data_IF_474558460071
#
_entry.id   IF_474558460071
#
_cell.length_a   1.000
_cell.length_b   1.000
_cell.length_c   1.000
_cell.angle_alpha   90.00
_cell.angle_beta   90.00
_cell.angle_gamma   90.00
#
_symmetry.space_group_name_H-M   'P 1'
#
loop_
_entity.id
_entity.type
_entity.pdbx_description
1 polymer ?
#
# COMPACT_ATOMS: atom_id res chain seq x y z
N UNK A 1 -58.13 -4.22 -41.94
CA UNK A 1 -57.70 -4.92 -42.72
C UNK A 1 -56.78 -6.37 -42.54
N UNK A 2 -57.75 -7.43 -42.57
CA UNK A 2 -57.22 -8.77 -42.78
C UNK A 2 -56.43 -8.78 -43.94
N UNK A 3 -54.85 -9.19 -43.97
CA UNK A 3 -54.13 -9.82 -44.77
C UNK A 3 -54.11 -11.38 -45.43
N UNK A 4 -54.67 -11.60 -45.85
CA UNK A 4 -54.62 -12.85 -46.49
C UNK A 4 -53.14 -13.55 -46.99
N UNK A 5 -53.26 -14.87 -45.87
CA UNK A 5 -51.87 -15.41 -45.79
C UNK A 5 -51.64 -16.72 -46.71
N UNK A 6 -52.73 -16.43 -47.91
CA UNK A 6 -53.07 -18.13 -48.76
C UNK A 6 -52.10 -18.02 -49.86
N UNK A 7 -51.34 -16.87 -50.26
CA UNK A 7 -50.60 -16.63 -51.49
C UNK A 7 -48.95 -16.81 -51.51
N UNK A 8 -48.32 -16.71 -50.16
CA UNK A 8 -47.10 -17.77 -50.13
C UNK A 8 -46.72 -18.72 -50.60
N UNK A 9 -47.40 -19.82 -50.32
CA UNK A 9 -46.49 -20.85 -50.06
C UNK A 9 -46.57 -21.62 -52.07
N UNK A 10 -47.26 -20.80 -52.61
CA UNK A 10 -47.05 -20.99 -53.96
C UNK A 10 -46.24 -20.65 -54.86
N UNK A 11 -45.40 -19.21 -54.24
CA UNK A 11 -44.54 -18.39 -54.82
C UNK A 11 -43.28 -19.33 -54.16
N UNK A 12 -42.53 -19.97 -53.24
CA UNK A 12 -41.71 -20.59 -53.05
C UNK A 12 -41.42 -22.08 -53.77
N UNK A 13 -42.60 -22.71 -53.90
CA UNK A 13 -42.49 -24.07 -54.30
C UNK A 13 -41.77 -23.92 -56.05
N UNK A 14 -42.25 -22.23 -56.58
CA UNK A 14 -41.88 -22.34 -58.28
C UNK A 14 -40.86 -21.78 -58.05
N UNK A 15 -40.09 -21.37 -57.50
CA UNK A 15 -38.59 -20.89 -57.06
C UNK A 15 -37.79 -21.86 -56.73
N UNK A 16 -38.28 -22.92 -56.22
CA UNK A 16 -37.45 -23.57 -55.83
C UNK A 16 -37.31 -24.89 -57.24
N UNK A 17 -38.28 -24.55 -58.03
CA UNK A 17 -38.10 -25.76 -59.00
C UNK A 17 -37.54 -25.05 -60.39
N UNK A 18 -37.73 -23.66 -60.69
CA UNK A 18 -36.34 -22.74 -61.31
C UNK A 18 -34.95 -23.13 -60.82
N UNK A 19 -34.53 -22.85 -59.48
CA UNK A 19 -33.58 -23.13 -58.63
C UNK A 19 -33.04 -24.57 -59.06
N UNK A 20 -33.84 -25.27 -59.03
CA UNK A 20 -33.16 -26.76 -59.12
C UNK A 20 -32.94 -26.79 -61.14
N UNK A 21 -34.13 -26.58 -61.63
CA UNK A 21 -33.56 -26.35 -63.32
C UNK A 21 -32.70 -25.47 -63.54
N UNK A 22 -31.99 -24.50 -63.15
CA UNK A 22 -30.81 -23.92 -63.39
C UNK A 22 -29.60 -24.70 -63.48
N UNK A 23 -29.70 -25.99 -61.40
CA UNK A 23 -28.53 -26.26 -61.18
C UNK A 23 -28.51 -27.68 -61.98
N UNK A 24 -29.74 -28.44 -62.76
CA UNK A 24 -29.73 -29.53 -63.66
C UNK A 24 -29.19 -28.79 -65.10
N UNK A 25 -29.32 -27.59 -65.00
CA UNK A 25 -28.52 -27.10 -67.04
C UNK A 25 -27.14 -27.00 -66.37
N UNK A 26 -26.84 -26.39 -64.72
CA UNK A 26 -25.13 -26.52 -64.66
C UNK A 26 -24.46 -27.36 -64.58
N UNK A 27 -25.44 -29.07 -64.30
CA UNK A 27 -24.87 -30.25 -64.38
C UNK A 27 -24.55 -30.84 -65.98
N UNK A 28 -25.94 -30.42 -66.46
CA UNK A 28 -25.69 -31.21 -67.96
C UNK A 28 -24.74 -30.42 -68.93
N UNK A 29 -24.11 -28.71 -68.41
CA UNK A 29 -23.03 -28.43 -69.27
C UNK A 29 -21.45 -28.50 -68.65
N UNK A 30 -21.08 -29.29 -67.27
CA UNK A 30 -20.03 -30.02 -66.90
C UNK A 30 -20.12 -31.08 -67.19
N UNK A 31 -21.13 -31.80 -67.92
CA UNK A 31 -21.23 -33.23 -68.78
C UNK A 31 -20.30 -33.13 -69.70
N UNK A 32 -21.13 -32.33 -70.45
CA UNK A 32 -20.35 -31.58 -72.29
C UNK A 32 -19.19 -31.29 -71.78
N UNK A 33 -18.82 -29.88 -71.42
CA UNK A 33 -17.61 -29.91 -71.11
C UNK A 33 -16.55 -30.90 -70.32
N UNK A 34 -16.80 -32.37 -69.53
CA UNK A 34 -16.14 -33.16 -69.08
C UNK A 34 -15.72 -34.17 -70.02
N UNK A 35 -17.07 -34.42 -71.24
CA UNK A 35 -17.13 -35.13 -72.45
C UNK A 35 -16.09 -34.09 -73.48
N UNK A 36 -16.08 -33.71 -73.62
CA UNK A 36 -15.42 -32.62 -74.69
C UNK A 36 -13.71 -32.80 -73.93
N UNK A 37 -13.61 -32.87 -72.86
CA UNK A 37 -12.19 -32.92 -72.09
C UNK A 37 -11.44 -34.41 -72.70
N UNK A 38 -12.68 -35.75 -72.14
CA UNK A 38 -11.79 -36.87 -72.59
C UNK A 38 -11.64 -37.12 -73.92
N UNK A 39 -11.94 -36.67 -75.13
CA UNK A 39 -11.69 -36.10 -76.41
C UNK A 39 -10.58 -35.48 -77.14
N UNK A 40 -10.27 -34.31 -76.22
CA UNK A 40 -8.85 -33.24 -76.58
C UNK A 40 -7.73 -33.35 -75.79
N UNK A 41 -7.40 -33.86 -75.23
CA UNK A 41 -6.15 -33.91 -74.05
C UNK A 41 -5.64 -32.97 -74.19
N UNK A 42 -4.84 -33.14 -75.38
CA UNK A 42 -3.84 -32.02 -76.31
C UNK A 42 -3.62 -30.60 -75.99
N UNK A 43 -5.17 -29.82 -75.91
CA UNK A 43 -6.14 -29.01 -75.86
C UNK A 43 -6.32 -28.18 -74.86
N UNK A 44 -4.76 -28.15 -73.69
CA UNK A 44 -4.81 -28.09 -71.89
C UNK A 44 -3.58 -27.23 -71.86
N UNK A 45 -3.97 -26.03 -71.80
CA UNK A 45 -2.76 -24.96 -71.25
C UNK A 45 -3.30 -24.13 -69.92
N UNK A 46 -4.77 -24.70 -69.28
CA UNK A 46 -5.85 -24.15 -68.26
C UNK A 46 -5.48 -25.03 -67.55
N UNK A 47 -4.90 -25.96 -67.03
CA UNK A 47 -4.87 -26.63 -65.67
C UNK A 47 -3.57 -26.15 -64.62
N UNK A 48 -2.58 -25.90 -65.32
CA UNK A 48 -1.89 -25.50 -65.06
C UNK A 48 -1.55 -23.53 -64.51
N UNK A 49 -3.11 -22.97 -65.30
CA UNK A 49 -3.28 -22.07 -64.90
C UNK A 49 -4.24 -22.04 -63.61
N UNK A 50 -5.28 -23.18 -63.60
CA UNK A 50 -6.12 -23.01 -62.34
C UNK A 50 -5.76 -24.02 -61.23
N UNK A 51 -4.66 -24.30 -61.17
CA UNK A 51 -3.35 -25.13 -60.25
C UNK A 51 -2.74 -24.12 -59.63
N UNK A 52 -2.18 -23.26 -60.32
CA UNK A 52 -1.50 -21.89 -59.68
C UNK A 52 -2.50 -21.00 -59.32
N UNK A 53 -3.99 -20.65 -59.78
CA UNK A 53 -4.54 -19.62 -59.12
C UNK A 53 -5.13 -20.47 -57.83
N UNK A 54 -5.42 -21.51 -57.54
CA UNK A 54 -5.49 -22.75 -56.68
C UNK A 54 -4.97 -22.45 -55.49
N UNK A 55 -3.16 -22.80 -55.88
CA UNK A 55 -2.16 -22.86 -55.10
C UNK A 55 -1.96 -21.39 -54.50
N UNK A 56 -1.96 -20.13 -55.38
CA UNK A 56 -2.01 -18.90 -54.84
C UNK A 56 -3.27 -18.27 -53.76
N UNK A 57 -4.37 -18.96 -54.17
CA UNK A 57 -5.60 -18.56 -53.06
C UNK A 57 -5.26 -19.27 -51.68
N UNK A 58 -4.98 -20.70 -52.06
CA UNK A 58 -4.73 -21.20 -50.46
C UNK A 58 -2.52 -20.61 -49.78
N UNK A 59 -2.35 -19.86 -50.66
CA UNK A 59 -1.37 -19.49 -50.00
C UNK A 59 -2.03 -17.96 -49.06
N UNK A 60 -2.46 -17.43 -50.06
CA UNK A 60 -3.24 -15.97 -49.46
C UNK A 60 -4.45 -15.94 -48.44
N UNK A 61 -4.48 -16.98 -48.18
CA UNK A 61 -6.04 -17.65 -47.19
C UNK A 61 -4.90 -17.85 -45.89
N UNK A 62 -4.12 -19.17 -45.98
CA UNK A 62 -2.90 -19.29 -44.86
C UNK A 62 -2.86 -17.73 -44.09
N UNK A 63 -1.81 -17.12 -45.34
CA UNK A 63 -1.33 -15.97 -44.69
C UNK A 63 -2.11 -14.57 -43.97
N UNK A 64 -3.67 -14.62 -44.37
CA UNK A 64 -4.40 -13.87 -43.89
C UNK A 64 -4.91 -14.62 -42.74
N UNK A 65 -4.90 -15.95 -42.83
CA UNK A 65 -5.44 -16.95 -41.12
C UNK A 65 -4.05 -16.40 -40.15
N UNK A 66 -2.91 -16.27 -40.68
CA UNK A 66 -2.25 -16.27 -39.70
C UNK A 66 -1.55 -14.78 -39.42
N UNK A 67 -2.21 -13.62 -39.45
CA UNK A 67 -2.08 -12.30 -39.43
C UNK A 67 -3.27 -12.04 -38.84
N UNK A 68 -4.55 -12.88 -39.08
CA UNK A 68 -5.54 -12.66 -37.64
C UNK A 68 -5.30 -12.91 -36.74
N UNK A 69 -4.31 -14.30 -36.13
CA UNK A 69 -3.61 -14.81 -35.77
C UNK A 69 -2.96 -14.19 -34.89
N UNK A 70 -2.02 -13.46 -35.62
CA UNK A 70 -1.32 -12.08 -34.88
C UNK A 70 -2.21 -10.65 -34.49
N UNK A 71 -2.96 -10.55 -34.94
CA UNK A 71 -3.70 -9.68 -34.43
C UNK A 71 -4.11 -9.61 -33.43
N UNK A 72 -4.73 -10.79 -33.11
CA UNK A 72 -6.02 -11.76 -32.14
C UNK A 72 -4.84 -11.51 -30.95
N UNK A 73 -3.47 -11.59 -30.91
CA UNK A 73 -2.55 -11.96 -30.31
C UNK A 73 -2.12 -11.06 -29.45
N UNK A 74 -1.71 -9.93 -30.33
CA UNK A 74 -1.58 -8.41 -30.34
C UNK A 74 -2.62 -7.24 -29.52
N UNK A 75 -3.64 -7.75 -30.32
CA UNK A 75 -4.63 -7.48 -29.33
C UNK A 75 -5.28 -7.48 -27.73
N UNK A 76 -4.39 -8.87 -27.51
CA UNK A 76 -4.77 -10.36 -26.09
C UNK A 76 -3.99 -9.43 -25.43
N UNK A 77 -2.68 -9.05 -25.86
CA UNK A 77 -1.25 -8.64 -24.88
C UNK A 77 -1.63 -7.34 -24.90
N UNK A 78 -1.94 -6.47 -25.55
CA UNK A 78 -2.70 -5.19 -25.40
C UNK A 78 -3.65 -4.65 -24.17
N UNK A 79 -4.53 -5.72 -23.99
CA UNK A 79 -5.72 -5.94 -22.99
C UNK A 79 -5.19 -6.14 -21.49
N UNK A 80 -4.27 -6.89 -21.40
CA UNK A 80 -3.36 -7.47 -20.27
C UNK A 80 -2.46 -6.46 -19.60
N UNK A 81 -1.65 -5.62 -20.70
CA UNK A 81 -1.16 -4.49 -20.37
C UNK A 81 -1.87 -3.58 -19.69
N UNK A 82 -2.82 -2.92 -20.15
CA UNK A 82 -3.48 -2.38 -19.70
C UNK A 82 -4.49 -2.66 -18.40
N UNK A 83 -4.72 -3.86 -18.59
CA UNK A 83 -5.32 -4.31 -17.20
C UNK A 83 -3.76 -4.32 -15.67
N UNK A 84 -3.08 -4.88 -16.53
CA UNK A 84 -2.12 -4.39 -15.58
C UNK A 84 -1.49 -3.20 -15.42
N UNK A 85 -1.60 -1.70 -15.85
CA UNK A 85 -1.49 -0.51 -15.80
C UNK A 85 -2.67 0.02 -15.02
N UNK A 86 -4.19 -0.48 -15.18
CA UNK A 86 -5.01 0.42 -14.16
C UNK A 86 -4.87 -0.61 -12.38
N UNK A 87 -4.45 -1.86 -12.53
CA UNK A 87 -4.46 -2.83 -11.53
C UNK A 87 -3.03 -1.68 -11.08
N UNK A 88 -2.10 -1.45 -11.41
CA UNK A 88 -0.90 -0.68 -10.69
C UNK A 88 -0.79 1.04 -10.26
N UNK A 89 -2.09 1.35 -11.13
CA UNK A 89 -2.18 2.91 -11.14
C UNK A 89 -3.38 3.09 -9.86
N UNK A 90 -4.01 1.87 -9.56
CA UNK A 90 -4.81 1.53 -8.29
C UNK A 90 -4.90 1.42 -7.27
N UNK A 91 -3.44 0.23 -7.14
CA UNK A 91 -2.59 -0.37 -6.03
C UNK A 91 -1.61 1.42 -5.74
N UNK A 92 -1.00 1.70 -7.04
CA UNK A 92 -0.15 3.11 -6.10
C UNK A 92 -0.94 4.32 -5.71
N UNK A 93 -2.17 4.53 -6.68
CA UNK A 93 -2.89 5.83 -5.06
C UNK A 93 -3.29 5.23 -3.96
N UNK A 94 -3.86 3.29 -4.21
CA UNK A 94 -4.31 2.96 -2.54
C UNK A 94 -3.01 3.31 -1.52
N UNK A 95 -1.59 2.89 -1.98
CA UNK A 95 -0.45 2.91 -1.06
C UNK A 95 -0.40 4.76 -0.62
N UNK A 96 -0.79 5.35 -1.80
CA UNK A 96 -0.33 6.54 -1.56
C UNK A 96 -1.45 6.96 -0.77
N UNK A 97 -2.61 7.17 -0.72
CA UNK A 97 -3.78 7.65 0.40
C UNK A 97 -3.18 6.78 1.38
N UNK A 98 -2.71 5.49 1.44
CA UNK A 98 -2.31 5.12 3.09
C UNK A 98 -1.57 5.74 4.01
N UNK A 99 -0.44 6.52 2.57
CA UNK A 99 0.87 6.70 3.25
C UNK A 99 0.46 8.51 4.01
N UNK A 100 -0.49 9.12 2.79
CA UNK A 100 -0.80 10.15 3.42
C UNK A 100 -1.89 10.50 4.37
N UNK A 101 -2.77 9.41 4.77
CA UNK A 101 -3.02 8.72 6.14
C UNK A 101 -2.60 8.91 7.26
N UNK A 102 -1.71 7.81 6.76
CA UNK A 102 -0.59 7.72 8.33
C UNK A 102 0.06 8.84 8.29
N UNK A 103 0.67 9.65 7.55
CA UNK A 103 1.31 10.80 7.76
C UNK A 103 0.27 11.58 8.73
N UNK A 104 -1.00 12.10 8.05
CA UNK A 104 -1.79 13.13 8.64
C UNK A 104 -2.27 12.36 9.94
N UNK A 105 -2.34 11.16 10.67
CA UNK A 105 -2.36 10.59 11.39
C UNK A 105 -1.21 11.03 12.37
N UNK A 106 0.18 10.89 12.12
CA UNK A 106 1.20 11.04 12.58
C UNK A 106 1.18 12.89 12.89
N UNK A 107 1.06 13.73 12.39
CA UNK A 107 0.36 14.67 12.14
C UNK A 107 -0.30 15.49 13.41
N UNK A 108 -1.22 14.24 13.43
CA UNK A 108 -2.64 14.79 14.10
C UNK A 108 -2.07 14.98 15.90
N UNK A 109 -1.29 14.71 16.72
CA UNK A 109 -0.80 15.23 17.95
C UNK A 109 0.37 14.82 18.50
N UNK A 110 1.22 15.88 17.73
CA UNK A 110 2.87 15.80 17.78
C UNK A 110 2.98 15.76 19.81
N UNK A 111 3.81 14.93 20.08
CA UNK A 111 4.47 15.07 21.34
C UNK A 111 5.94 15.41 21.79
N UNK A 112 6.14 15.26 22.73
CA UNK A 112 8.23 15.01 22.76
C UNK A 112 8.10 14.36 23.84
N UNK A 113 9.21 13.62 23.93
CA UNK A 113 9.51 12.17 24.95
C UNK A 113 11.26 12.55 25.52
N UNK A 114 10.54 13.11 26.88
CA UNK A 114 11.91 12.97 27.80
C UNK A 114 12.15 11.75 29.00
N UNK A 115 13.23 11.18 28.28
CA UNK A 115 13.41 10.23 29.34
C UNK A 115 14.82 10.37 30.09
N UNK A 116 14.72 10.03 31.59
CA UNK A 116 15.96 10.87 32.29
C UNK A 116 16.32 10.00 32.94
N UNK A 117 17.63 9.43 32.73
CA UNK A 117 18.11 8.74 34.08
C UNK A 117 18.80 9.76 35.16
N UNK A 118 17.33 9.27 36.65
CA UNK A 118 17.88 9.33 37.53
C UNK A 118 19.04 9.38 38.52
N UNK A 119 19.26 7.96 38.34
CA UNK A 119 20.64 7.38 38.91
C UNK A 119 22.16 8.10 38.82
N UNK A 120 21.86 8.38 37.21
CA UNK A 120 23.42 9.06 37.21
C UNK A 120 23.00 10.78 37.11
N UNK A 121 21.88 11.40 37.48
CA UNK A 121 21.64 12.48 37.56
C UNK A 121 20.43 13.17 38.62
N UNK A 122 21.35 12.68 38.93
CA UNK A 122 20.30 13.21 40.94
C UNK A 122 19.72 14.52 40.28
N UNK A 123 18.52 15.06 41.31
CA UNK A 123 17.80 16.02 41.58
C UNK A 123 18.69 16.97 42.53
N UNK A 124 19.18 18.15 42.60
CA UNK A 124 19.31 19.31 43.71
C UNK A 124 18.81 18.85 44.79
N UNK A 125 19.12 18.97 45.97
CA UNK A 125 19.39 18.80 47.25
C UNK A 125 18.00 19.90 47.64
N UNK A 126 18.17 20.79 47.28
CA UNK A 126 17.01 21.89 47.93
C UNK A 126 15.47 21.30 47.69
N UNK A 127 15.58 20.51 46.38
CA UNK A 127 14.11 19.90 46.03
C UNK A 127 13.96 18.43 46.53
N UNK A 128 15.05 17.99 47.04
CA UNK A 128 15.30 16.93 47.65
C UNK A 128 14.65 16.73 48.87
N UNK A 129 15.26 17.55 49.96
CA UNK A 129 15.09 17.95 51.54
C UNK A 129 13.51 18.51 51.74
N UNK A 130 12.77 19.03 50.49
CA UNK A 130 11.46 19.61 50.40
C UNK A 130 10.74 18.26 50.21
N UNK A 131 11.22 16.82 50.26
CA UNK A 131 10.03 15.96 50.07
C UNK A 131 8.89 15.99 48.98
N UNK A 132 7.82 15.84 49.06
CA UNK A 132 6.64 15.95 48.22
C UNK A 132 6.52 17.07 47.74
N UNK A 133 6.81 18.23 48.31
CA UNK A 133 6.50 20.00 47.41
C UNK A 133 7.65 19.99 46.69
N UNK A 134 8.94 19.65 46.96
CA UNK A 134 9.99 20.07 46.31
C UNK A 134 10.30 18.83 44.96
N UNK A 135 9.22 17.38 45.21
CA UNK A 135 8.88 16.60 43.87
C UNK A 135 7.88 17.74 42.86
N UNK A 136 6.95 18.56 43.32
CA UNK A 136 6.50 19.17 42.48
C UNK A 136 7.17 20.48 42.19
N UNK A 137 7.71 21.13 42.67
CA UNK A 137 8.45 22.44 42.81
C UNK A 137 9.31 21.72 41.07
N UNK A 138 10.35 20.68 41.39
CA UNK A 138 11.03 19.84 40.63
C UNK A 138 10.49 20.16 39.48
N UNK A 139 8.84 19.19 38.99
CA UNK A 139 8.67 18.99 37.85
C UNK A 139 8.01 20.24 37.16
N UNK A 140 7.60 21.25 38.09
CA UNK A 140 6.90 22.47 37.33
C UNK A 140 8.79 23.37 37.29
N UNK A 141 9.51 23.37 37.53
CA UNK A 141 10.72 23.88 36.83
C UNK A 141 11.25 23.43 35.61
N UNK A 142 11.39 21.65 35.88
CA UNK A 142 11.46 21.09 34.74
C UNK A 142 10.56 21.26 33.30
N UNK A 143 9.18 21.35 33.63
CA UNK A 143 8.53 21.72 32.34
C UNK A 143 8.78 23.12 31.97
N UNK A 144 8.96 24.39 32.75
CA UNK A 144 9.30 25.35 32.21
C UNK A 144 10.68 25.50 31.60
N UNK A 145 11.53 25.20 32.05
CA UNK A 145 12.80 25.41 31.48
C UNK A 145 12.82 24.22 29.51
N UNK A 146 12.32 23.41 29.63
CA UNK A 146 11.79 22.21 28.72
C UNK A 146 10.83 22.91 27.22
N UNK A 147 9.81 23.29 27.52
CA UNK A 147 9.05 24.43 27.19
C UNK A 147 9.94 25.43 26.75
N UNK A 148 11.08 26.18 27.10
CA UNK A 148 11.40 27.44 26.93
C UNK A 148 12.51 27.16 25.80
N UNK A 149 13.47 25.54 26.25
CA UNK A 149 14.12 25.17 25.03
C UNK A 149 13.88 24.81 24.01
N UNK A 150 12.01 24.48 23.94
CA UNK A 150 11.91 23.87 22.82
C UNK A 150 11.32 24.89 21.89
N UNK A 151 10.75 26.40 22.75
CA UNK A 151 10.44 27.15 22.18
C UNK A 151 11.78 27.84 21.13
N UNK A 152 13.06 28.28 21.34
CA UNK A 152 13.90 28.30 21.06
C UNK A 152 14.79 27.45 20.18
N UNK A 153 14.75 26.39 20.28
CA UNK A 153 15.36 24.97 19.26
C UNK A 153 14.31 24.88 18.38
N UNK A 154 13.60 24.72 18.71
CA UNK A 154 12.34 24.43 17.57
C UNK A 154 10.88 25.64 17.48
N UNK A 155 10.98 26.51 16.74
CA UNK A 155 10.04 27.45 16.90
C UNK A 155 9.11 27.21 15.90
N UNK A 156 9.08 26.30 14.75
CA UNK A 156 8.07 25.46 14.72
C UNK A 156 7.10 24.47 14.99
N UNK A 157 7.63 24.21 16.18
CA UNK A 157 6.04 23.23 16.77
C UNK A 157 5.46 24.42 17.89
N UNK A 158 4.17 23.76 17.93
CA UNK A 158 3.05 24.49 18.56
C UNK A 158 3.46 24.53 20.18
N UNK A 159 2.99 25.80 20.81
CA UNK A 159 3.07 25.70 22.39
C UNK A 159 2.22 25.24 23.12
N UNK A 160 1.46 24.74 22.41
CA UNK A 160 0.26 23.44 22.94
C UNK A 160 1.45 21.69 22.92
N UNK A 161 2.32 21.62 22.60
CA UNK A 161 2.75 20.18 22.24
C UNK A 161 2.75 19.46 23.28
N UNK A 162 2.26 18.45 23.40
CA UNK A 162 2.38 17.63 24.68
C UNK A 162 3.89 17.04 24.94
N UNK A 163 4.50 17.45 26.65
CA UNK A 163 5.40 16.80 26.93
C UNK A 163 5.44 15.68 27.93
N UNK A 164 6.01 14.38 27.45
CA UNK A 164 5.77 13.39 28.32
C UNK A 164 7.50 13.20 28.97
N UNK A 165 7.45 13.17 29.87
CA UNK A 165 8.67 12.95 31.13
C UNK A 165 8.71 11.88 31.53
N UNK A 166 9.73 10.60 31.66
CA UNK A 166 9.80 9.84 32.29
C UNK A 166 11.58 9.64 32.79
N UNK A 167 11.49 9.54 33.76
CA UNK A 167 12.71 9.73 35.03
C UNK A 167 12.53 8.21 35.38
N UNK A 168 14.10 7.66 35.61
CA UNK A 168 14.16 6.03 35.73
C UNK A 168 15.36 5.95 36.57
N UNK A 169 14.82 5.45 37.71
CA UNK A 169 15.83 5.44 38.70
C UNK A 169 15.46 3.78 39.23
N UNK A 170 17.00 3.52 40.07
CA UNK A 170 16.14 2.81 41.61
C UNK A 170 15.97 3.44 42.66
N UNK A 171 14.50 3.59 43.00
CA UNK A 171 14.65 4.37 43.58
C UNK A 171 14.18 4.36 45.13
N UNK A 172 14.41 2.85 45.46
CA UNK A 172 14.80 2.40 46.49
C UNK A 172 16.52 2.17 47.11
N UNK A 173 17.44 1.93 45.94
CA UNK A 173 18.90 2.63 46.06
C UNK A 173 18.77 3.76 46.13
N UNK A 174 18.87 4.79 45.37
CA UNK A 174 18.74 6.23 45.56
C UNK A 174 18.62 6.66 47.04
N UNK A 175 17.55 6.55 47.26
CA UNK A 175 16.95 6.66 48.83
C UNK A 175 17.67 6.59 49.67
N UNK A 176 18.60 5.19 49.50
CA UNK A 176 19.33 4.86 51.00
C UNK A 176 20.76 5.53 50.38
N UNK A 177 21.03 5.88 49.06
CA UNK A 177 22.54 6.58 49.08
C UNK A 177 22.02 8.09 49.25
N UNK A 178 20.80 9.25 48.90
CA UNK A 178 20.73 10.02 49.74
C UNK A 178 20.72 10.49 50.80
N UNK A 179 20.20 8.90 51.56
CA UNK A 179 20.20 9.54 52.74
C UNK A 179 21.27 8.85 54.03
N UNK A 180 22.25 8.34 53.39
CA UNK A 180 23.47 7.89 53.82
C UNK A 180 24.84 9.06 53.70
N UNK A 181 24.18 9.46 52.40
CA UNK A 181 25.06 10.92 52.14
C UNK A 181 24.69 12.45 53.00
N UNK A 182 23.40 12.61 53.99
CA UNK A 182 23.50 13.57 54.63
C UNK A 182 22.39 14.71 53.57
N UNK A 183 22.05 14.04 52.28
CA UNK A 183 20.92 14.97 52.03
C UNK A 183 19.64 14.97 51.92
N UNK A 184 19.08 13.74 52.63
CA UNK A 184 18.03 13.68 52.77
C UNK A 184 17.94 13.60 54.59
N UNK A 185 17.01 13.41 55.20
CA UNK A 185 16.73 13.41 56.51
C UNK A 185 16.71 11.98 56.81
N UNK A 186 15.93 11.03 55.87
CA UNK A 186 15.64 9.49 55.60
C UNK A 186 15.14 8.67 54.35
N UNK A 187 14.86 7.97 53.97
CA UNK A 187 14.50 7.92 52.66
C UNK A 187 13.44 7.73 52.19
N UNK A 188 12.18 7.88 53.60
CA UNK A 188 11.36 8.01 52.93
C UNK A 188 10.71 9.22 52.88
N UNK A 189 11.76 9.99 52.64
CA UNK A 189 11.90 11.64 51.86
C UNK A 189 11.67 11.70 50.34
N UNK A 190 12.90 10.45 49.95
CA UNK A 190 13.05 10.43 48.56
C UNK A 190 11.88 9.82 48.12
N UNK A 191 11.42 9.40 48.68
CA UNK A 191 9.89 8.46 47.95
C UNK A 191 9.02 9.32 47.83
N UNK A 192 8.69 10.46 49.04
CA UNK A 192 7.67 11.53 49.20
C UNK A 192 7.69 12.61 47.69
N UNK A 193 9.25 13.02 47.21
CA UNK A 193 9.91 13.58 46.51
C UNK A 193 9.43 12.82 45.05
N UNK A 194 9.58 11.57 44.94
CA UNK A 194 9.27 10.88 43.34
C UNK A 194 7.72 11.14 43.64
N UNK A 195 7.31 10.95 44.59
CA UNK A 195 5.71 11.04 44.33
C UNK A 195 5.08 12.38 44.16
N UNK A 196 5.53 13.52 44.71
CA UNK A 196 5.37 14.61 44.35
C UNK A 196 5.33 15.15 43.21
N UNK A 197 6.96 14.63 42.16
CA UNK A 197 7.14 14.77 40.93
C UNK A 197 6.11 13.71 39.92
N UNK A 198 5.57 12.93 40.46
CA UNK A 198 4.62 12.46 39.46
C UNK A 198 3.30 12.65 39.67
N UNK A 199 2.82 13.01 40.59
CA UNK A 199 1.75 13.65 41.02
C UNK A 199 1.28 15.61 40.55
N UNK A 200 2.72 16.20 40.03
CA UNK A 200 2.49 17.76 39.13
C UNK A 200 1.75 17.70 37.93
N UNK A 201 2.48 16.77 37.57
CA UNK A 201 1.85 16.72 35.99
C UNK A 201 1.12 15.42 35.68
N UNK A 202 0.15 15.60 34.54
CA UNK A 202 -0.66 14.71 34.20
C UNK A 202 0.18 13.65 33.15
N UNK A 203 1.68 14.21 32.68
CA UNK A 203 2.86 13.14 31.70
C UNK A 203 4.04 13.12 32.35
N UNK A 204 4.41 13.24 33.45
CA UNK A 204 5.18 13.25 34.34
C UNK A 204 5.24 11.88 35.18
N UNK A 205 6.51 11.06 34.99
CA UNK A 205 6.48 10.08 35.59
C UNK A 205 8.18 9.57 36.33
N UNK A 206 8.22 9.38 37.85
CA UNK A 206 9.23 8.79 38.50
C UNK A 206 8.95 7.14 38.27
N UNK A 207 9.99 6.72 37.57
CA UNK A 207 9.55 4.97 37.15
C UNK A 207 10.55 4.66 38.15
N UNK A 208 10.30 3.81 39.32
CA UNK A 208 10.97 2.68 39.44
C UNK A 208 11.63 1.60 38.98
N UNK A 209 12.79 1.00 38.36
CA UNK A 209 13.53 0.26 38.09
C UNK A 209 14.02 -1.20 38.91
N UNK A 210 13.49 -0.71 40.13
CA UNK A 210 14.24 -2.05 40.52
C UNK A 210 15.41 -2.16 41.00
N UNK A 211 16.33 -2.86 41.97
CA UNK A 211 17.44 -3.18 41.81
C UNK A 211 18.22 -4.05 40.85
N UNK A 212 19.52 -3.21 40.71
CA UNK A 212 20.22 -3.92 39.43
C UNK A 212 20.85 -2.71 38.85
N UNK A 213 22.29 -3.23 38.85
CA UNK A 213 23.03 -2.18 37.58
C UNK A 213 22.24 -1.77 36.21
N UNK A 214 22.64 -0.96 35.97
CA UNK A 214 22.18 -0.64 34.17
C UNK A 214 20.38 -0.65 33.91
N UNK A 215 19.60 -0.94 35.31
CA UNK A 215 18.00 -1.03 34.83
C UNK A 215 17.86 0.06 33.98
N UNK A 216 17.79 1.66 34.27
CA UNK A 216 17.30 3.05 34.05
C UNK A 216 18.23 2.86 32.35
N UNK A 217 19.48 2.71 32.14
CA UNK A 217 19.52 2.62 30.95
C UNK A 217 18.87 1.50 30.07
N UNK A 218 18.85 0.28 30.46
CA UNK A 218 18.09 -0.77 29.50
C UNK A 218 16.60 -0.57 29.16
N UNK A 219 15.98 0.13 30.68
CA UNK A 219 14.62 0.85 29.72
C UNK A 219 14.58 2.12 28.93
N UNK A 220 15.83 2.95 29.02
CA UNK A 220 15.96 4.00 28.59
C UNK A 220 16.25 3.73 26.47
N UNK A 221 17.45 2.44 26.77
CA UNK A 221 17.94 1.87 25.42
C UNK A 221 16.85 1.45 24.81
N UNK A 222 15.71 0.74 25.27
CA UNK A 222 14.35 -0.15 24.30
C UNK A 222 13.50 0.78 24.48
N UNK A 223 13.27 2.02 25.02
CA UNK A 223 12.37 2.89 24.39
C UNK A 223 12.75 4.08 23.58
N UNK A 224 14.06 4.04 23.11
CA UNK A 224 14.71 4.25 21.99
C UNK A 224 14.43 4.16 21.11
N UNK A 225 14.88 2.42 21.04
CA UNK A 225 14.44 1.43 19.92
C UNK A 225 12.68 1.39 19.46
N UNK A 226 12.20 1.65 20.09
CA UNK A 226 10.45 1.84 19.74
C UNK A 226 9.96 3.42 19.45
N UNK A 227 10.80 4.33 19.64
CA UNK A 227 10.79 5.78 18.91
C UNK A 227 11.24 5.56 18.07
N UNK A 228 12.25 5.01 17.47
CA UNK A 228 13.22 5.17 16.15
C UNK A 228 11.78 4.35 14.74
N UNK A 229 10.49 4.20 15.56
CA UNK A 229 9.31 4.01 14.46
C UNK A 229 8.75 5.63 14.15
N UNK A 230 8.69 6.45 14.57
CA UNK A 230 8.48 7.63 14.24
C UNK A 230 9.45 8.98 14.12
N UNK A 231 10.65 8.31 14.39
CA UNK A 231 11.49 9.50 13.51
C UNK A 231 12.46 9.02 11.80
N UNK A 232 11.63 8.92 11.45
CA UNK A 232 12.42 8.92 9.53
C UNK A 232 12.05 10.16 9.51
N UNK A 233 13.32 10.56 9.22
CA UNK A 233 13.56 12.32 8.97
C UNK A 233 12.77 12.72 7.70
#
# INVERSE_FOLDING_TARGET
>A
MTMSAANGSQTYRERFEELKSVEDRKDDLIDVCHSFWLLHPESFRWEGRITNDTVYTQELVREVERLDRELQRASSDKERELECSRLWHSRYNSIKDDAHKKQAEMDRNPFILVLLDGDGMIFEDRFLQKAEEGGKEAAGMLSFSLRESIQRSMPSLSHDIRIVVRVYANTKGLARACALAGIVASPAVMEQFARGFTQSQPLFDFVDTGEGKERADYKIKGKYKLADFCLLF
#
